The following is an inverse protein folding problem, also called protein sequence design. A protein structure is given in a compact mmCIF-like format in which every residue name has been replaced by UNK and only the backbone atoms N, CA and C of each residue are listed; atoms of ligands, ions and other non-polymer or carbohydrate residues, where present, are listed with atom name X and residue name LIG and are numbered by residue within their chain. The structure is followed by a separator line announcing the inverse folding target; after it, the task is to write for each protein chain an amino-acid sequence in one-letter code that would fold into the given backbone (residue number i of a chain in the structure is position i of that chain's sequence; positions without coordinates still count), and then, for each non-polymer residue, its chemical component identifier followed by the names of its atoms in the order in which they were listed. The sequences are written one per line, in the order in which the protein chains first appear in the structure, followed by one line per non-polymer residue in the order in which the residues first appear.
data_IF_162676652369
#
_entry.id   IF_162676652369
#
_cell.length_a   1.000
_cell.length_b   1.000
_cell.length_c   1.000
_cell.angle_alpha   90.00
_cell.angle_beta   90.00
_cell.angle_gamma   90.00
#
_symmetry.space_group_name_H-M   'P 1'
#
loop_
_entity.id
_entity.type
_entity.pdbx_description
1 polymer ?
#
# COMPACT_ATOMS: atom_id res chain seq x y z
N UNK A 1 -31.58 71.20 36.30
CA UNK A 1 -30.48 70.25 35.56
C UNK A 1 -30.47 69.23 36.77
N UNK A 2 -30.66 68.29 36.41
CA UNK A 2 -30.62 67.29 37.07
C UNK A 2 -29.14 66.21 36.24
N UNK A 3 -28.17 66.22 37.24
CA UNK A 3 -27.37 65.33 36.29
C UNK A 3 -27.63 64.11 36.55
N UNK A 4 -27.50 63.02 35.74
CA UNK A 4 -27.79 61.47 35.25
C UNK A 4 -26.14 61.07 35.71
N UNK A 5 -26.68 59.87 36.81
CA UNK A 5 -25.68 58.99 37.23
C UNK A 5 -24.95 57.89 36.27
N UNK A 6 -24.03 57.59 36.12
CA UNK A 6 -23.56 57.36 35.28
C UNK A 6 -23.66 55.56 35.85
N UNK A 7 -24.54 54.65 34.84
CA UNK A 7 -24.76 53.14 35.63
C UNK A 7 -23.48 52.23 35.35
N UNK A 8 -23.28 51.74 36.35
CA UNK A 8 -21.97 50.73 36.54
C UNK A 8 -22.90 49.16 36.12
N UNK A 9 -22.36 48.73 35.15
CA UNK A 9 -22.63 47.64 34.79
C UNK A 9 -21.35 46.34 34.84
N UNK A 10 -21.71 45.83 35.92
CA UNK A 10 -20.50 44.75 36.64
C UNK A 10 -20.83 43.82 35.56
N UNK A 11 -20.06 43.37 34.48
CA UNK A 11 -19.82 42.19 34.02
C UNK A 11 -19.24 40.95 34.56
N UNK A 12 -19.92 39.68 34.82
CA UNK A 12 -19.13 38.61 35.48
C UNK A 12 -18.78 37.83 34.06
N UNK A 13 -17.39 37.93 33.90
CA UNK A 13 -16.85 36.93 33.10
C UNK A 13 -16.52 35.88 33.73
N UNK A 14 -17.21 34.61 33.14
CA UNK A 14 -16.51 33.69 33.71
C UNK A 14 -15.18 33.04 33.37
N UNK A 15 -14.48 32.31 33.98
CA UNK A 15 -12.97 31.88 33.44
C UNK A 15 -13.41 30.55 32.03
N UNK A 16 -12.57 31.21 30.66
CA UNK A 16 -12.41 30.56 29.31
C UNK A 16 -12.29 28.51 29.43
N UNK A 17 -11.79 28.54 30.63
CA UNK A 17 -11.55 26.88 30.78
C UNK A 17 -12.93 26.08 30.79
N UNK A 18 -13.88 26.20 31.01
CA UNK A 18 -15.07 25.49 31.37
C UNK A 18 -15.79 25.12 29.63
N UNK A 19 -14.88 25.99 28.84
CA UNK A 19 -15.25 25.60 27.05
C UNK A 19 -14.25 24.74 26.25
N UNK A 20 -13.32 24.72 27.10
CA UNK A 20 -12.32 23.68 26.18
C UNK A 20 -12.93 22.62 26.18
N UNK A 21 -13.14 22.32 24.82
CA UNK A 21 -13.16 20.61 24.17
C UNK A 21 -11.92 20.55 23.71
N UNK A 22 -11.01 19.36 24.14
CA UNK A 22 -9.84 18.69 23.70
C UNK A 22 -10.33 18.15 22.62
N UNK A 23 -10.71 18.23 21.52
CA UNK A 23 -10.45 16.60 20.64
C UNK A 23 -8.94 16.36 20.40
N UNK A 24 -9.04 15.12 21.02
CA UNK A 24 -7.99 14.06 20.94
C UNK A 24 -8.42 13.55 19.16
N UNK A 25 -7.73 13.68 18.38
CA UNK A 25 -7.96 12.95 17.02
C UNK A 25 -6.32 12.31 16.82
N UNK A 26 -6.90 10.56 17.19
CA UNK A 26 -5.94 9.72 17.05
C UNK A 26 -5.36 10.13 15.88
N UNK A 27 -4.13 9.22 15.75
CA UNK A 27 -3.49 9.32 14.44
C UNK A 27 -3.73 7.95 13.66
N UNK A 28 -4.25 7.80 12.19
CA UNK A 28 -4.73 7.04 11.62
C UNK A 28 -3.28 6.36 10.55
N UNK A 29 -3.11 5.00 10.82
CA UNK A 29 -2.44 3.99 10.32
C UNK A 29 -2.55 3.51 9.04
N UNK A 30 -2.31 3.24 8.07
CA UNK A 30 -2.62 2.56 6.75
C UNK A 30 -1.42 1.89 6.17
N UNK A 31 -2.05 0.76 5.83
CA UNK A 31 -0.96 0.05 5.13
C UNK A 31 -1.46 -0.11 3.38
N UNK A 32 -1.10 -0.26 2.15
CA UNK A 32 -1.59 -0.12 0.92
C UNK A 32 -1.17 -0.81 0.34
N UNK A 33 -1.23 -2.18 -0.07
CA UNK A 33 -0.60 -3.12 -1.38
C UNK A 33 -1.08 -2.87 -2.43
N UNK A 34 -0.33 -2.70 -3.29
CA UNK A 34 -1.15 -2.54 -4.56
C UNK A 34 0.10 -3.65 -5.42
N UNK A 35 -0.97 -3.92 -6.52
CA UNK A 35 -0.63 -5.18 -7.96
C UNK A 35 -0.60 -4.30 -9.36
N UNK A 36 -0.33 -4.44 -10.25
CA UNK A 36 0.34 -4.66 -11.55
C UNK A 36 0.02 -6.37 -11.98
N UNK A 37 -1.00 -6.61 -11.98
CA UNK A 37 -1.26 -8.26 -12.48
C UNK A 37 -2.61 -8.46 -13.81
N UNK A 38 -2.10 -7.31 -14.71
CA UNK A 38 -3.17 -7.22 -16.16
C UNK A 38 -3.54 -8.51 -16.92
N UNK A 39 -2.36 -9.25 -16.86
CA UNK A 39 -2.69 -10.34 -17.37
C UNK A 39 -2.71 -11.89 -16.91
N UNK A 40 -4.17 -11.56 -16.55
CA UNK A 40 -4.59 -13.25 -16.06
C UNK A 40 -4.08 -14.22 -16.72
N UNK A 41 -3.91 -14.38 -18.19
CA UNK A 41 -3.53 -15.35 -18.30
C UNK A 41 -2.06 -16.07 -18.74
N UNK A 42 -1.68 -15.24 -17.81
CA UNK A 42 -0.05 -15.63 -17.26
C UNK A 42 -0.09 -16.51 -16.14
N UNK A 43 -1.50 -16.53 -15.27
CA UNK A 43 -1.49 -17.55 -13.89
C UNK A 43 -2.92 -18.06 -14.01
N UNK A 44 -2.67 -19.09 -14.35
CA UNK A 44 -3.63 -20.75 -14.77
C UNK A 44 -3.14 -21.62 -14.42
N UNK A 45 -4.22 -22.67 -14.25
CA UNK A 45 -4.44 -23.92 -13.64
C UNK A 45 -3.59 -24.93 -14.58
N UNK A 46 -2.31 -25.58 -14.34
CA UNK A 46 -2.10 -26.44 -14.63
C UNK A 46 -2.03 -27.58 -14.57
N UNK A 47 -2.66 -28.98 -15.18
CA UNK A 47 -2.22 -30.42 -15.15
C UNK A 47 -0.63 -31.11 -15.39
N UNK A 48 -0.36 -31.34 -13.95
CA UNK A 48 0.67 -32.20 -13.51
C UNK A 48 0.27 -33.80 -13.65
N UNK A 49 1.94 -34.41 -13.66
CA UNK A 49 1.70 -35.48 -13.29
C UNK A 49 0.78 -36.56 -12.54
N UNK A 50 -0.05 -37.94 -12.95
CA UNK A 50 -0.87 -38.17 -11.44
C UNK A 50 -2.36 -36.85 -11.43
N UNK A 51 -2.85 -36.15 -12.45
CA UNK A 51 -3.56 -35.76 -13.05
C UNK A 51 -3.79 -34.26 -11.81
N UNK A 52 -2.87 -33.95 -10.87
CA UNK A 52 -3.19 -32.57 -9.90
C UNK A 52 -2.46 -31.90 -10.68
N UNK A 53 -4.04 -31.09 -10.46
CA UNK A 53 -4.22 -29.61 -10.85
C UNK A 53 -3.41 -28.26 -10.46
N UNK A 54 -2.54 -27.41 -10.21
CA UNK A 54 -2.00 -26.40 -9.56
C UNK A 54 -1.98 -25.35 -10.47
N UNK A 55 -2.08 -24.18 -9.61
CA UNK A 55 -1.84 -22.90 -10.45
C UNK A 55 -0.40 -22.50 -10.74
N UNK A 56 0.24 -22.01 -11.78
CA UNK A 56 1.71 -22.14 -11.75
C UNK A 56 1.22 -20.55 -12.78
N UNK A 57 2.34 -19.74 -12.15
CA UNK A 57 2.95 -18.43 -12.90
C UNK A 57 3.43 -18.34 -13.87
N UNK A 58 3.01 -18.31 -15.04
CA UNK A 58 3.95 -18.13 -16.13
C UNK A 58 5.38 -16.86 -16.11
N UNK A 59 6.16 -16.76 -15.88
CA UNK A 59 6.76 -15.51 -14.80
C UNK A 59 8.10 -14.72 -15.84
N UNK A 60 7.86 -15.60 -16.99
CA UNK A 60 8.72 -14.90 -18.31
C UNK A 60 7.92 -14.56 -19.22
N UNK A 61 6.44 -14.84 -19.04
CA UNK A 61 5.37 -14.00 -20.25
C UNK A 61 5.23 -12.71 -19.39
N UNK A 62 4.68 -12.78 -18.44
CA UNK A 62 4.79 -11.53 -17.30
C UNK A 62 4.62 -11.50 -16.03
N UNK A 63 5.77 -11.03 -15.75
CA UNK A 63 6.28 -11.28 -13.80
C UNK A 63 5.07 -10.04 -13.54
N UNK A 64 4.48 -9.77 -13.81
CA UNK A 64 3.40 -9.12 -13.04
C UNK A 64 4.42 -8.00 -12.36
N UNK A 65 3.92 -7.15 -11.15
CA UNK A 65 4.48 -6.30 -9.71
C UNK A 65 3.51 -6.30 -8.78
N UNK A 66 3.96 -6.01 -7.98
CA UNK A 66 3.80 -5.47 -6.13
C UNK A 66 4.53 -4.52 -5.79
N UNK A 67 3.74 -3.75 -5.22
CA UNK A 67 4.51 -2.43 -4.39
C UNK A 67 3.38 -2.49 -2.84
N UNK A 68 3.98 -1.19 -2.25
CA UNK A 68 3.41 -1.17 -0.95
C UNK A 68 3.68 0.39 -0.88
N UNK A 69 3.03 0.86 0.10
CA UNK A 69 2.87 1.84 0.83
C UNK A 69 2.64 1.87 2.38
N UNK A 70 3.24 3.07 3.41
CA UNK A 70 2.24 3.22 4.64
C UNK A 70 1.97 4.49 4.59
N UNK A 71 1.17 4.90 5.08
CA UNK A 71 0.07 6.99 5.55
C UNK A 71 0.32 6.27 6.97
N UNK A 72 0.46 7.44 7.31
CA UNK A 72 -0.09 8.36 8.40
C UNK A 72 -0.79 9.49 8.11
N UNK A 73 -1.88 9.61 8.74
CA UNK A 73 -3.03 10.09 8.63
C UNK A 73 -3.63 10.85 7.44
N UNK A 74 -3.50 9.67 6.48
CA UNK A 74 -3.65 9.50 4.95
C UNK A 74 -2.42 10.58 3.98
N UNK A 75 -1.13 10.27 4.81
CA UNK A 75 -0.70 11.23 4.11
C UNK A 75 0.92 9.99 4.04
N UNK A 76 1.14 9.74 3.13
CA UNK A 76 2.10 8.48 2.33
C UNK A 76 3.92 9.13 3.13
N UNK A 77 4.03 7.89 4.41
CA UNK A 77 5.15 8.45 4.20
C UNK A 77 6.62 7.61 4.22
N UNK A 78 6.14 6.46 3.77
CA UNK A 78 6.95 5.15 3.28
C UNK A 78 6.30 4.52 1.83
N UNK A 79 7.44 4.29 0.96
CA UNK A 79 6.92 3.84 -0.38
C UNK A 79 7.81 2.89 -0.30
N UNK A 80 7.53 1.61 -0.92
CA UNK A 80 8.58 0.50 -1.67
C UNK A 80 8.20 -0.45 -2.76
N UNK A 81 8.76 -0.42 -3.71
CA UNK A 81 8.52 -1.05 -5.19
C UNK A 81 9.90 -1.57 -5.60
N UNK A 82 10.45 -2.69 -5.49
CA UNK A 82 11.65 -3.66 -6.11
C UNK A 82 11.13 -3.92 -7.12
N UNK A 83 12.24 -3.60 -8.12
CA UNK A 83 12.22 -3.64 -9.10
C UNK A 83 13.43 -4.12 -9.96
N UNK A 84 14.24 -4.62 -11.06
CA UNK A 84 15.25 -4.56 -11.70
C UNK A 84 15.54 -3.05 -12.06
N UNK A 85 17.10 -2.71 -11.59
CA UNK A 85 17.76 -1.46 -11.92
C UNK A 85 17.94 -1.13 -13.24
N UNK A 86 17.75 -1.97 -14.16
CA UNK A 86 18.05 -2.33 -15.52
C UNK A 86 17.21 -3.05 -16.86
N UNK A 87 16.52 -2.49 -17.34
CA UNK A 87 15.74 -2.65 -18.63
C UNK A 87 16.36 -3.97 -19.30
N UNK A 88 17.68 -4.69 -19.10
CA UNK A 88 17.93 -5.20 -20.14
C UNK A 88 17.44 -6.45 -19.90
N UNK A 89 17.05 -7.47 -20.33
CA UNK A 89 15.94 -8.69 -20.31
C UNK A 89 16.86 -10.33 -19.61
N UNK A 90 18.29 -10.12 -19.66
CA UNK A 90 19.30 -10.76 -18.88
C UNK A 90 19.41 -10.52 -17.38
N UNK A 91 19.36 -8.77 -17.27
CA UNK A 91 19.62 -8.42 -16.05
C UNK A 91 18.30 -8.34 -15.10
N UNK A 92 17.50 -8.51 -15.99
CA UNK A 92 15.76 -8.57 -15.55
C UNK A 92 15.34 -9.55 -14.48
N UNK A 93 16.33 -10.89 -14.71
CA UNK A 93 16.43 -12.12 -14.33
C UNK A 93 17.08 -11.77 -12.95
N UNK A 94 18.47 -11.57 -13.11
CA UNK A 94 19.34 -11.19 -12.26
C UNK A 94 20.11 -10.17 -12.08
N UNK A 95 20.07 -8.92 -10.88
CA UNK A 95 20.84 -8.18 -10.89
C UNK A 95 20.73 -6.79 -9.66
N UNK A 96 21.31 -5.55 -9.97
CA UNK A 96 20.74 -4.61 -9.29
C UNK A 96 19.01 -4.11 -9.12
N UNK A 97 18.66 -4.05 -7.75
CA UNK A 97 17.34 -3.31 -7.85
C UNK A 97 16.97 -1.94 -7.23
N UNK A 98 16.47 -1.38 -7.84
CA UNK A 98 16.09 -0.40 -7.18
C UNK A 98 14.65 -0.38 -6.48
N UNK A 99 14.60 0.27 -5.24
CA UNK A 99 13.05 0.52 -4.04
C UNK A 99 12.35 1.13 -4.77
N UNK A 100 12.42 1.88 -5.83
CA UNK A 100 11.32 2.95 -6.69
C UNK A 100 11.12 2.46 -7.88
N UNK A 101 10.79 1.34 -8.45
CA UNK A 101 10.34 0.58 -9.60
C UNK A 101 9.43 1.28 -10.00
N UNK A 102 9.60 1.56 -11.44
CA UNK A 102 8.59 2.35 -12.14
C UNK A 102 7.15 1.25 -12.15
N UNK A 103 5.73 1.79 -12.01
CA UNK A 103 4.49 0.95 -11.54
C UNK A 103 3.70 1.75 -13.02
N UNK A 104 3.94 0.84 -14.11
CA UNK A 104 3.65 1.34 -15.72
C UNK A 104 2.10 1.49 -15.80
N UNK A 105 1.50 0.19 -15.86
CA UNK A 105 -0.04 -0.57 -15.71
C UNK A 105 -1.11 0.25 -15.09
N UNK A 106 -2.28 -0.72 -14.93
CA UNK A 106 -3.47 -0.44 -14.63
C UNK A 106 -3.18 -1.15 -12.73
N UNK A 107 -3.17 -0.16 -11.99
CA UNK A 107 -3.21 -1.20 -10.47
C UNK A 107 -4.23 -1.57 -9.95
N UNK A 108 -4.29 -2.55 -9.04
CA UNK A 108 -5.53 -3.47 -8.03
C UNK A 108 -4.92 -3.03 -6.59
N UNK A 109 -5.35 -1.97 -5.96
CA UNK A 109 -4.90 -1.88 -4.50
C UNK A 109 -5.78 -1.94 -3.14
N UNK A 110 -5.63 -2.59 -2.19
CA UNK A 110 -6.35 -3.00 -0.76
C UNK A 110 -5.13 -2.24 0.18
N UNK A 111 -6.48 -1.60 1.25
CA UNK A 111 -6.26 -0.73 2.35
C UNK A 111 -6.51 -1.13 3.83
N UNK A 112 -5.73 -1.07 4.33
CA UNK A 112 -5.46 -2.21 5.45
C UNK A 112 -5.52 -1.12 6.52
N UNK A 113 -6.20 -0.87 7.83
CA UNK A 113 -5.84 0.24 9.63
C UNK A 113 -5.16 -0.93 9.97
N UNK A 114 -3.83 0.02 10.40
CA UNK A 114 -2.77 -0.67 11.19
C UNK A 114 -2.81 -0.12 12.67
N UNK A 115 -2.42 -0.69 13.58
CA UNK A 115 -2.34 -0.20 14.75
C UNK A 115 -0.35 0.53 14.59
N UNK A 116 -0.32 1.53 15.37
CA UNK A 116 0.88 2.07 15.75
C UNK A 116 2.52 1.42 15.86
N UNK A 117 1.86 0.24 16.44
CA UNK A 117 2.77 -0.75 16.43
C UNK A 117 3.23 -1.56 15.28
N UNK A 118 2.23 -1.76 14.46
CA UNK A 118 2.63 -2.45 13.33
C UNK A 118 3.05 -2.03 12.02
N UNK A 119 1.90 -0.26 12.09
CA UNK A 119 3.16 0.73 11.26
C UNK A 119 4.51 0.86 11.50
N UNK A 120 5.23 0.77 12.96
CA UNK A 120 6.86 1.04 13.40
C UNK A 120 7.07 -0.37 12.53
N UNK A 121 6.62 -1.22 13.21
CA UNK A 121 7.88 -2.68 12.59
C UNK A 121 7.71 -2.68 11.00
N UNK A 122 6.78 -2.47 10.24
CA UNK A 122 6.64 -2.44 8.79
C UNK A 122 7.54 -1.49 8.42
N UNK A 123 8.07 -0.09 8.90
CA UNK A 123 8.17 1.08 8.56
C UNK A 123 9.68 0.96 8.87
N UNK A 124 10.39 0.27 9.86
CA UNK A 124 11.42 -0.39 9.89
C UNK A 124 12.28 -1.13 9.30
N UNK A 125 11.30 -1.96 9.13
CA UNK A 125 11.80 -3.53 8.05
C UNK A 125 11.85 -2.94 6.88
N UNK A 126 11.06 -1.82 5.82
CA UNK A 126 10.76 -1.26 5.05
C UNK A 126 12.04 -0.35 4.72
N UNK A 127 12.70 0.44 5.68
CA UNK A 127 13.86 1.24 5.33
C UNK A 127 15.08 0.22 5.62
N UNK A 128 14.78 -0.55 6.53
CA UNK A 128 15.98 -1.93 6.40
C UNK A 128 16.40 -1.91 4.77
N UNK A 129 15.26 -2.42 3.83
CA UNK A 129 15.74 -3.08 3.15
C UNK A 129 16.06 -2.23 1.56
N UNK A 130 14.87 -0.73 2.16
CA UNK A 130 15.69 0.20 1.00
C UNK A 130 17.17 0.57 1.33
N UNK A 131 17.47 0.43 2.40
CA UNK A 131 18.98 0.53 2.65
C UNK A 131 19.71 -0.44 2.01
N UNK A 132 19.25 -1.97 1.71
CA UNK A 132 20.52 -2.73 2.08
C UNK A 132 20.30 -2.85 0.08
N UNK A 133 19.29 -2.94 -0.35
CA UNK A 133 19.13 -1.86 -1.65
C UNK A 133 19.87 -1.03 -2.43
N UNK A 134 19.93 -0.08 -2.36
CA UNK A 134 20.83 1.09 -2.40
C UNK A 134 22.21 0.33 -2.42
N UNK A 135 22.38 -0.09 -0.90
CA UNK A 135 24.02 -0.54 -0.80
C UNK A 135 24.39 -1.91 -1.47
N UNK A 136 23.34 -2.24 -2.63
CA UNK A 136 23.84 -3.55 -3.02
C UNK A 136 23.93 -4.72 -2.53
N UNK A 137 23.63 -4.99 -1.28
CA UNK A 137 23.59 -5.71 -0.53
C UNK A 137 22.19 -6.62 -0.64
N UNK A 138 21.46 -6.34 -1.55
CA UNK A 138 20.33 -7.09 -2.37
C UNK A 138 19.88 -6.91 -3.43
N UNK A 139 20.18 -8.04 -4.18
CA UNK A 139 19.49 -8.10 -5.13
C UNK A 139 18.36 -8.97 -5.97
N UNK A 140 17.84 -8.30 -6.66
CA UNK A 140 16.05 -8.61 -7.28
C UNK A 140 16.76 -9.83 -8.18
N UNK A 141 16.21 -11.14 -7.81
CA UNK A 141 17.04 -12.49 -8.27
C UNK A 141 15.52 -13.09 -7.96
N UNK A 142 14.99 -13.09 -9.31
CA UNK A 142 13.86 -14.35 -9.39
C UNK A 142 14.18 -15.83 -9.12
N UNK A 143 15.01 -16.22 -9.28
CA UNK A 143 15.86 -17.79 -9.15
C UNK A 143 15.54 -17.58 -7.30
N UNK A 144 16.02 -16.42 -6.63
CA UNK A 144 16.64 -17.03 -5.06
C UNK A 144 15.16 -16.15 -4.40
N UNK A 145 14.14 -15.98 -5.55
CA UNK A 145 12.74 -15.60 -4.69
C UNK A 145 13.10 -14.06 -3.99
N UNK A 146 13.74 -13.55 -3.81
CA UNK A 146 13.71 -11.72 -3.79
C UNK A 146 13.49 -10.83 -5.39
N UNK A 147 12.29 -10.73 -4.90
CA UNK A 147 11.28 -10.34 -6.29
C UNK A 147 10.67 -9.13 -5.51
N UNK A 148 9.93 -8.24 -6.31
CA UNK A 148 9.10 -7.26 -5.57
C UNK A 148 7.48 -8.02 -4.57
N UNK A 149 7.15 -8.97 -4.92
CA UNK A 149 6.14 -9.42 -4.27
C UNK A 149 6.56 -9.99 -2.80
N UNK A 150 7.93 -10.97 -2.89
CA UNK A 150 8.51 -11.39 -1.92
C UNK A 150 8.49 -10.56 -0.66
N UNK A 151 9.32 -9.12 -1.36
CA UNK A 151 10.34 -8.23 -0.57
C UNK A 151 9.00 -7.19 -0.03
N UNK A 152 7.97 -7.08 -0.25
CA UNK A 152 6.60 -6.31 -0.04
C UNK A 152 6.02 -7.00 0.77
N UNK A 153 6.21 -8.60 0.92
CA UNK A 153 5.31 -9.51 2.01
C UNK A 153 6.05 -9.32 3.16
N UNK A 154 7.69 -9.93 2.98
CA UNK A 154 8.42 -9.95 3.82
C UNK A 154 8.35 -8.37 4.68
N UNK A 155 8.20 -7.09 3.83
CA UNK A 155 7.93 -5.88 4.94
C UNK A 155 6.76 -5.93 5.91
N UNK A 156 5.51 -6.61 5.39
CA UNK A 156 3.99 -6.59 5.74
C UNK A 156 4.17 -7.91 6.90
N UNK A 157 4.31 -8.76 6.57
CA UNK A 157 4.89 -9.90 7.75
C UNK A 157 5.63 -9.71 9.18
N UNK A 158 6.57 -8.22 8.82
CA UNK A 158 6.63 -7.62 10.52
C UNK A 158 5.98 -6.78 11.46
N UNK A 159 4.87 -6.42 10.41
CA UNK A 159 3.66 -5.64 11.32
C UNK A 159 2.51 -6.66 10.83
N UNK A 160 2.33 -7.78 10.45
CA UNK A 160 1.19 -8.51 10.09
C UNK A 160 1.44 -10.00 9.80
N UNK A 161 2.02 -10.52 10.63
CA UNK A 161 2.28 -12.22 10.25
C UNK A 161 1.91 -12.89 9.91
N UNK A 162 -0.18 -12.77 9.70
CA UNK A 162 -1.15 -13.91 8.83
C UNK A 162 -1.27 -13.05 8.02
N UNK A 163 -0.71 -12.36 7.06
CA UNK A 163 -0.94 -11.54 5.85
C UNK A 163 -0.98 -12.87 4.93
N UNK A 164 -1.69 -12.87 4.01
CA UNK A 164 -1.94 -14.04 3.10
C UNK A 164 -0.30 -14.47 2.26
N UNK A 165 -0.03 -15.69 1.82
CA UNK A 165 1.01 -16.31 1.91
C UNK A 165 1.48 -15.73 0.16
N UNK A 166 0.31 -15.60 -0.88
CA UNK A 166 0.85 -15.24 -1.98
C UNK A 166 1.81 -16.39 -2.63
N UNK A 167 1.90 -16.96 -2.30
CA UNK A 167 2.50 -18.22 -2.88
C UNK A 167 2.04 -19.61 -3.92
N UNK A 168 3.23 -19.83 -5.09
CA UNK A 168 2.60 -20.65 -6.09
C UNK A 168 3.50 -20.69 -6.93
N UNK A 169 3.17 -21.83 -7.69
CA UNK A 169 4.26 -22.59 -8.20
C UNK A 169 4.52 -21.30 -9.89
N UNK A 170 6.25 -21.41 -10.02
CA UNK A 170 6.27 -20.08 -11.13
C UNK A 170 7.24 -21.48 -12.12
N UNK A 171 6.64 -20.68 -13.28
CA UNK A 171 7.84 -21.66 -14.40
C UNK A 171 7.22 -21.53 -15.81
N UNK A 172 7.51 -22.64 -16.82
CA UNK A 172 6.99 -22.43 -18.41
C UNK A 172 6.29 -23.55 -18.33
N UNK A 173 6.19 -23.95 -19.89
CA UNK A 173 5.32 -25.01 -20.24
C UNK A 173 5.39 -26.64 -20.07
N UNK A 174 7.12 -26.39 -19.62
CA UNK A 174 8.37 -27.20 -19.45
C UNK A 174 9.18 -27.94 -18.45
N UNK A 175 8.80 -26.98 -17.48
CA UNK A 175 9.49 -27.19 -16.28
C UNK A 175 8.78 -26.04 -14.86
N UNK A 176 9.11 -26.21 -14.28
CA UNK A 176 8.30 -26.07 -12.91
C UNK A 176 9.48 -25.85 -11.96
N UNK A 177 9.64 -24.60 -11.57
CA UNK A 177 10.48 -24.56 -10.62
C UNK A 177 10.52 -24.80 -9.67
N UNK A 178 9.51 -24.12 -8.61
CA UNK A 178 9.69 -23.80 -7.37
C UNK A 178 8.17 -23.08 -6.93
N UNK A 179 8.24 -23.37 -6.15
CA UNK A 179 6.81 -22.59 -4.98
C UNK A 179 7.50 -21.02 -4.70
N UNK A 180 6.84 -20.08 -5.06
CA UNK A 180 7.61 -18.60 -4.47
C UNK A 180 6.14 -17.66 -4.21
N UNK A 181 6.86 -16.69 -3.82
CA UNK A 181 5.87 -15.62 -3.67
C UNK A 181 6.13 -14.81 -4.39
N UNK A 182 4.75 -15.10 -5.60
CA UNK A 182 4.22 -13.95 -7.12
C UNK A 182 3.57 -13.01 -6.56
N UNK A 183 3.41 -11.80 -7.74
CA UNK A 183 2.41 -11.12 -7.72
C UNK A 183 0.55 -11.22 -7.98
N UNK A 184 1.00 -12.34 -8.93
CA UNK A 184 -0.27 -13.15 -9.44
C UNK A 184 -0.85 -13.47 -7.94
N UNK A 185 -0.25 -14.91 -7.57
CA UNK A 185 -0.55 -15.94 -6.01
C UNK A 185 -0.94 -14.43 -5.27
N UNK A 186 -0.37 -13.39 -4.54
CA UNK A 186 -0.29 -12.82 -3.72
C UNK A 186 -1.83 -11.57 -3.78
N UNK A 187 -1.78 -11.44 -5.30
CA UNK A 187 -3.19 -10.92 -5.27
C UNK A 187 -4.49 -11.77 -5.31
N UNK A 188 -4.08 -13.05 -5.96
CA UNK A 188 -5.31 -13.74 -5.59
C UNK A 188 -5.61 -14.34 -4.17
N UNK A 189 -4.64 -14.09 -3.29
CA UNK A 189 -5.10 -14.33 -2.02
C UNK A 189 -5.45 -13.21 -1.06
N UNK A 190 -5.09 -11.81 -1.37
CA UNK A 190 -5.40 -11.07 -0.81
C UNK A 190 -7.08 -10.67 -1.37
N UNK A 191 -7.30 -10.64 -2.92
CA UNK A 191 -8.47 -10.87 -3.64
C UNK A 191 -9.31 -11.72 -3.03
N UNK A 192 -9.12 -12.86 -2.72
CA UNK A 192 -10.09 -13.59 -2.22
C UNK A 192 -10.48 -13.45 -0.70
N UNK A 193 -9.83 -13.00 -0.06
CA UNK A 193 -10.16 -12.72 1.34
C UNK A 193 -10.80 -11.54 1.40
N UNK A 194 -10.46 -10.06 0.31
CA UNK A 194 -10.78 -8.97 0.69
C UNK A 194 -11.26 -7.99 -0.58
N UNK A 195 -11.82 -9.15 -1.47
CA UNK A 195 -11.86 -8.31 -2.80
C UNK A 195 -12.96 -7.43 -2.86
N UNK A 196 -14.13 -7.01 -1.96
CA UNK A 196 -15.08 -6.50 -2.04
C UNK A 196 -14.45 -4.70 -1.90
N UNK A 197 -12.92 -4.85 -1.28
CA UNK A 197 -12.67 -3.64 -0.72
C UNK A 197 -11.42 -3.21 -1.62
N UNK A 198 -11.35 -3.94 -2.99
CA UNK A 198 -10.18 -3.73 -4.35
C UNK A 198 -10.60 -2.19 -4.81
N UNK A 199 -9.54 -1.60 -4.74
CA UNK A 199 -9.32 -0.42 -5.45
C UNK A 199 -8.79 -0.30 -6.72
N UNK A 200 -9.38 0.62 -7.76
CA UNK A 200 -8.96 0.27 -9.22
C UNK A 200 -8.29 1.83 -9.27
N UNK A 201 -6.98 1.77 -9.51
CA UNK A 201 -6.65 2.91 -10.41
C UNK A 201 -6.24 2.80 -11.75
N UNK A 202 -6.31 3.41 -13.02
CA UNK A 202 -5.65 3.22 -14.28
C UNK A 202 -4.70 3.65 -14.44
N UNK A 203 -4.26 2.96 -15.60
CA UNK A 203 -2.19 3.56 -16.25
C UNK A 203 -2.02 4.67 -15.77
N UNK A 204 -0.97 5.02 -15.05
CA UNK A 204 -0.20 6.23 -14.85
C UNK A 204 0.75 6.50 -14.35
N UNK A 205 2.19 5.80 -14.98
CA UNK A 205 3.06 5.95 -14.62
C UNK A 205 4.28 7.06 -14.16
N UNK A 206 3.78 8.18 -14.90
CA UNK A 206 4.48 9.44 -14.80
C UNK A 206 3.88 10.23 -12.95
N UNK A 207 2.57 9.66 -12.73
CA UNK A 207 2.08 9.59 -11.51
C UNK A 207 2.62 9.27 -10.01
N UNK A 208 2.76 7.58 -10.62
CA UNK A 208 3.32 6.82 -9.63
C UNK A 208 4.81 7.32 -9.24
N UNK A 209 5.55 7.61 -10.49
CA UNK A 209 6.58 8.30 -10.25
C UNK A 209 7.09 9.79 -9.13
N UNK A 210 5.96 10.79 -9.62
CA UNK A 210 5.81 11.86 -8.96
C UNK A 210 5.45 11.32 -7.61
N UNK A 211 5.22 10.40 -7.36
CA UNK A 211 4.39 9.99 -5.85
C UNK A 211 5.51 9.52 -4.98
N UNK A 212 6.68 8.49 -5.83
CA UNK A 212 7.41 8.19 -5.15
C UNK A 212 8.73 9.00 -5.14
N UNK A 213 9.38 9.67 -5.97
CA UNK A 213 10.21 11.15 -6.12
C UNK A 213 9.48 12.22 -4.75
N UNK A 214 8.38 12.13 -4.26
CA UNK A 214 8.18 12.98 -3.39
C UNK A 214 8.20 12.39 -2.06
N UNK A 215 7.69 11.59 -1.87
CA UNK A 215 7.86 10.36 -0.78
C UNK A 215 9.29 10.32 -0.41
N UNK A 216 10.19 10.04 -1.27
CA UNK A 216 11.60 10.38 -1.11
C UNK A 216 12.31 11.88 -0.09
N UNK A 217 11.65 12.33 -0.99
CA UNK A 217 12.49 14.02 -0.68
C UNK A 217 11.27 14.45 0.58
N UNK A 218 10.22 14.10 0.75
CA UNK A 218 9.28 14.83 1.94
C UNK A 218 8.12 13.46 2.14
N UNK A 219 8.58 12.86 3.03
CA UNK A 219 7.48 12.15 3.80
C UNK A 219 6.89 12.69 4.52
N UNK A 220 5.41 12.29 4.42
CA UNK A 220 4.24 12.77 4.64
C UNK A 220 3.67 14.32 4.05
N UNK A 221 3.73 14.40 2.96
CA UNK A 221 3.55 15.61 2.07
C UNK A 221 2.85 15.10 1.05
N UNK A 222 2.66 14.00 0.62
CA UNK A 222 2.04 13.17 -0.50
C UNK A 222 0.79 12.85 0.23
N UNK A 223 -0.72 13.12 -0.43
CA UNK A 223 -1.59 12.36 -0.43
C UNK A 223 -1.90 10.79 -0.62
N UNK A 224 -2.58 10.10 -0.22
CA UNK A 224 -2.90 8.62 -0.47
C UNK A 224 -3.64 9.06 -1.90
N UNK A 225 -3.40 8.56 -2.96
CA UNK A 225 -4.04 8.17 -4.41
C UNK A 225 -5.31 7.95 -4.46
N UNK A 226 -5.61 6.54 -3.42
CA UNK A 226 -6.87 6.05 -3.07
C UNK A 226 -7.92 7.26 -2.78
N UNK A 227 -7.58 8.27 -2.29
CA UNK A 227 -9.00 9.05 -1.57
C UNK A 227 -8.82 9.91 -2.68
N UNK A 228 -8.54 9.99 -3.56
CA UNK A 228 -8.75 10.79 -4.93
C UNK A 228 -10.03 10.69 -5.19
N UNK A 229 -10.91 11.42 -5.79
CA UNK A 229 -12.94 11.44 -6.36
C UNK A 229 -12.13 11.25 -7.63
N UNK A 230 -12.50 10.10 -8.42
CA UNK A 230 -12.05 9.67 -10.23
C UNK A 230 -11.40 9.02 -9.88
N UNK A 231 -11.52 7.72 -10.15
CA UNK A 231 -10.57 6.24 -10.20
C UNK A 231 -9.66 6.95 -11.79
N UNK A 232 -8.35 6.40 -11.58
CA UNK A 232 -7.57 7.86 -12.69
C UNK A 232 -7.72 7.02 -14.29
N UNK A 233 -8.72 7.58 -15.06
CA UNK A 233 -9.30 7.71 -16.21
C UNK A 233 -9.51 8.82 -17.31
N UNK A 234 -9.13 9.37 -17.85
CA UNK A 234 -9.49 10.24 -19.05
C UNK A 234 -9.15 11.90 -18.41
N UNK A 235 -8.95 12.39 -19.24
CA UNK A 235 -8.32 14.03 -19.09
C UNK A 235 -8.95 14.41 -17.66
N UNK A 236 -8.97 15.54 -17.56
CA UNK A 236 -8.97 17.07 -16.70
C UNK A 236 -8.13 17.42 -16.60
N UNK A 237 -7.73 18.62 -17.58
CA UNK A 237 -7.05 19.93 -17.05
C UNK A 237 -8.12 20.02 -16.16
N UNK A 238 -7.39 20.60 -15.08
CA UNK A 238 -7.24 21.89 -14.04
C UNK A 238 -6.89 21.55 -12.39
N UNK A 239 -5.90 22.23 -12.23
CA UNK A 239 -5.83 23.06 -11.38
C UNK A 239 -6.82 23.34 -10.57
N UNK A 240 -7.05 23.15 -9.02
CA UNK A 240 -7.54 23.85 -8.23
C UNK A 240 -7.30 23.39 -6.45
N UNK A 241 -7.03 24.22 -5.75
CA UNK A 241 -6.85 24.00 -4.34
C UNK A 241 -7.37 22.90 -3.40
N UNK A 242 -6.52 22.54 -2.73
CA UNK A 242 -7.11 21.50 -0.95
C UNK A 242 -8.70 21.71 -0.75
N UNK A 243 -9.07 20.83 -0.61
CA UNK A 243 -10.58 20.51 0.33
C UNK A 243 -10.91 19.15 0.65
N UNK A 244 -10.07 18.46 1.77
CA UNK A 244 -11.04 17.50 1.73
C UNK A 244 -11.97 17.33 2.77
N UNK A 245 -13.46 17.43 3.07
CA UNK A 245 -14.21 17.52 3.27
C UNK A 245 -14.55 16.16 4.52
N UNK A 246 -15.09 16.70 6.18
CA UNK A 246 -15.06 15.91 7.00
C UNK A 246 -16.46 14.83 7.12
N UNK A 247 -16.72 14.66 5.92
CA UNK A 247 -17.85 13.79 5.73
C UNK A 247 -17.21 12.35 5.39
N UNK A 248 -16.08 11.80 4.76
CA UNK A 248 -15.23 10.94 4.61
C UNK A 248 -15.02 9.86 5.71
N UNK A 249 -14.60 10.23 6.31
CA UNK A 249 -14.01 9.53 7.83
C UNK A 249 -15.42 9.03 8.31
N UNK A 250 -16.87 8.84 7.85
CA UNK A 250 -17.48 8.17 8.39
C UNK A 250 -18.06 6.96 7.89
N UNK A 251 -17.33 6.62 7.17
CA UNK A 251 -18.18 5.10 6.30
C UNK A 251 -17.21 4.02 6.70
N UNK A 252 -16.74 3.81 7.65
CA UNK A 252 -16.02 2.67 8.36
C UNK A 252 -17.67 2.02 8.94
N UNK A 253 -17.68 0.36 8.32
CA UNK A 253 -19.40 -0.31 9.22
C UNK A 253 -18.38 -0.79 10.45
N UNK A 254 -19.21 -0.56 11.29
CA UNK A 254 -19.04 -0.65 12.18
C UNK A 254 -19.10 -2.09 13.07
N UNK A 255 -18.91 -3.04 12.22
CA UNK A 255 -19.14 -4.47 12.90
C UNK A 255 -17.84 -5.33 12.26
N UNK A 256 -16.81 -5.15 12.36
CA UNK A 256 -15.72 -5.76 12.48
C UNK A 256 -14.82 -6.06 13.60
N UNK A 257 -15.47 -6.67 14.52
CA UNK A 257 -15.03 -7.10 15.83
C UNK A 257 -15.19 -8.14 15.63
N UNK A 258 -13.08 -9.00 15.73
CA UNK A 258 -12.63 -10.22 15.27
C UNK A 258 -13.12 -11.13 16.60
N UNK A 259 -13.91 -12.08 16.62
CA UNK A 259 -14.25 -13.05 17.82
C UNK A 259 -12.76 -14.26 18.11
N UNK A 260 -11.78 -13.47 19.18
CA UNK A 260 -10.79 -14.46 19.79
C UNK A 260 -10.57 -14.39 21.36
N UNK A 261 -11.66 -13.60 22.20
CA UNK A 261 -11.96 -14.00 23.26
C UNK A 261 -12.78 -14.95 23.79
N UNK A 262 -12.62 -16.18 23.58
CA UNK A 262 -12.65 -17.64 24.52
C UNK A 262 -12.20 -18.77 23.61
N UNK A 263 -11.16 -18.78 24.26
CA UNK A 263 -10.75 -20.30 24.55
C UNK A 263 -9.14 -19.95 25.54
N UNK A 264 -8.83 -20.36 26.47
CA UNK A 264 -8.23 -20.92 27.73
C UNK A 264 -7.63 -19.47 28.55
#
# INVERSE_FOLDING_TARGET
MAMAQPKTTTAKTQPKEKNAVVEHRDDVYVLVIGFEVNNPQVYRETDFAGGVRRKVHYVLEDPGHTFMYLTKNLKITFFYSLGPAHHDPVRRAYGPGTADFHIPGATRLYRFVLTEAQYEKMLAKGKEYRADVAAGKRYYNVLQNFTCARSARDIIVAGWPSVPPGESLVGNSQIALDTVVNPYAFYEDIHNKYGSSEIELGENESKWQKIMDKVGQSPGKVTDPTMEKGKWGFDEKSESEDYVPDHVLRQLPANMVWPWEQRW
#
